data_IF_163721907321
#
_entry.id   IF_163721907321
#
_cell.length_a   1.000
_cell.length_b   1.000
_cell.length_c   1.000
_cell.angle_alpha   90.00
_cell.angle_beta   90.00
_cell.angle_gamma   90.00
#
_symmetry.space_group_name_H-M   'P 1'
#
loop_
_entity.id
_entity.type
_entity.pdbx_description
1 polymer ?
#
# COMPACT_ATOMS: atom_id res chain seq x y z
N UNK A 1 -18.62 -7.22 -0.28
CA UNK A 1 -18.33 -6.16 0.00
C UNK A 1 -17.41 -5.80 -1.57
N UNK A 2 -17.25 -4.42 -2.00
CA UNK A 2 -16.17 -4.20 -2.83
C UNK A 2 -15.23 -2.90 -2.13
N UNK A 3 -14.25 -3.12 -2.36
CA UNK A 3 -12.71 -2.29 -2.52
C UNK A 3 -12.16 -2.37 -3.85
N UNK A 4 -11.71 -0.61 -3.91
CA UNK A 4 -11.04 -0.54 -5.18
C UNK A 4 -10.19 0.53 -4.33
N UNK A 5 -8.42 -0.17 -5.01
CA UNK A 5 -7.58 0.51 -4.85
C UNK A 5 -6.76 -0.26 -4.87
N UNK A 6 -5.12 0.00 -4.82
CA UNK A 6 -4.12 -0.78 -5.27
C UNK A 6 -3.06 -0.47 -4.29
N UNK A 7 -3.20 0.17 -3.05
CA UNK A 7 -2.39 0.77 -2.15
C UNK A 7 -2.75 -0.07 -0.48
N UNK A 8 -1.69 0.37 0.26
CA UNK A 8 -1.83 -0.61 1.67
C UNK A 8 -3.20 -0.48 2.31
N UNK A 9 -3.83 0.93 2.65
CA UNK A 9 -5.15 1.16 3.04
C UNK A 9 -5.97 0.58 2.57
N UNK A 10 -6.41 0.03 1.34
CA UNK A 10 -7.16 -1.01 0.84
C UNK A 10 -7.10 -2.14 0.90
N UNK A 11 -5.82 -2.73 1.04
CA UNK A 11 -6.09 -3.98 1.80
C UNK A 11 -5.82 -4.20 3.27
N UNK A 12 -5.18 -3.53 3.88
CA UNK A 12 -5.89 -2.93 5.51
C UNK A 12 -7.16 -3.38 5.63
N UNK A 13 -8.03 -2.53 5.10
CA UNK A 13 -9.58 -2.21 5.30
C UNK A 13 -10.02 -3.47 5.27
N UNK A 14 -9.71 -4.36 4.35
CA UNK A 14 -10.16 -5.56 3.90
C UNK A 14 -9.95 -6.56 4.88
N UNK A 15 -9.06 -6.65 5.51
CA UNK A 15 -8.23 -7.44 6.58
C UNK A 15 -9.24 -7.08 7.83
N UNK A 16 -9.32 -5.97 8.05
CA UNK A 16 -10.08 -5.52 9.46
C UNK A 16 -11.63 -5.42 9.01
N UNK A 17 -12.16 -5.52 7.82
CA UNK A 17 -13.53 -5.76 7.82
C UNK A 17 -13.80 -7.44 8.00
N UNK A 18 -12.79 -8.54 7.24
CA UNK A 18 -12.91 -9.76 8.06
C UNK A 18 -12.52 -9.90 8.98
N UNK A 19 -11.94 -9.51 9.80
CA UNK A 19 -11.59 -9.17 11.60
C UNK A 19 -12.75 -8.78 12.07
N UNK A 20 -13.90 -7.98 11.45
CA UNK A 20 -14.65 -7.59 12.37
C UNK A 20 -16.46 -8.84 12.15
N UNK A 21 -15.64 -9.03 10.41
CA UNK A 21 -17.21 -10.87 10.08
C UNK A 21 -16.22 -11.32 8.97
N UNK A 22 -15.78 -12.74 9.67
CA UNK A 22 -15.21 -13.31 8.55
C UNK A 22 -16.08 -13.93 7.52
N UNK A 23 -17.53 -13.94 7.91
CA UNK A 23 -18.61 -14.32 6.70
C UNK A 23 -18.65 -13.13 5.04
N UNK A 24 -18.33 -11.96 5.67
CA UNK A 24 -18.18 -10.89 4.52
C UNK A 24 -17.41 -11.80 3.26
N UNK A 25 -18.09 -11.46 1.99
CA UNK A 25 -17.38 -11.53 1.14
C UNK A 25 -16.69 -10.45 0.81
N UNK A 26 -15.60 -10.21 -0.03
CA UNK A 26 -14.92 -9.41 -0.48
C UNK A 26 -14.64 -9.29 -1.60
N UNK A 27 -14.54 -8.65 -2.49
CA UNK A 27 -13.79 -8.52 -4.05
C UNK A 27 -13.07 -7.49 -3.45
N UNK A 28 -11.85 -6.90 -4.13
CA UNK A 28 -10.38 -6.12 -3.78
C UNK A 28 -10.35 -5.78 -5.58
N UNK A 29 -10.31 -4.65 -6.14
CA UNK A 29 -10.01 -4.16 -7.48
C UNK A 29 -8.28 -3.25 -7.23
N UNK A 30 -7.75 -4.05 -8.18
CA UNK A 30 -5.76 -3.82 -8.42
C UNK A 30 -6.04 -3.16 -9.64
N UNK A 31 -5.52 -2.06 -10.23
CA UNK A 31 -5.17 -1.66 -11.25
C UNK A 31 -3.96 -2.49 -11.18
N UNK A 32 -3.18 -2.27 -10.75
CA UNK A 32 -2.04 -2.99 -10.68
C UNK A 32 -1.34 -4.38 -10.96
N UNK A 33 -0.55 -4.71 -11.90
CA UNK A 33 -0.04 -5.88 -12.14
C UNK A 33 -0.07 -7.09 -11.44
N UNK A 34 0.48 -6.83 -10.25
CA UNK A 34 0.61 -7.25 -8.88
C UNK A 34 0.28 -6.12 -7.91
N UNK A 35 -0.30 -6.80 -6.76
CA UNK A 35 0.34 -6.01 -4.83
C UNK A 35 1.51 -5.28 -5.27
N UNK A 36 1.45 -3.75 -5.05
CA UNK A 36 2.94 -3.43 -4.65
C UNK A 36 3.30 -3.07 -5.95
N UNK A 37 3.53 -3.72 -7.01
CA UNK A 37 3.83 -2.79 -8.45
C UNK A 37 3.43 -1.75 -8.90
N UNK A 38 4.90 -1.53 -9.06
CA UNK A 38 4.67 0.25 -9.50
C UNK A 38 4.77 1.12 -8.31
N UNK A 39 5.07 0.71 -7.12
CA UNK A 39 4.18 1.38 -6.13
C UNK A 39 5.66 2.07 -5.60
N UNK A 40 6.22 3.16 -5.71
CA UNK A 40 7.32 3.67 -4.88
C UNK A 40 7.18 4.73 -3.76
N UNK A 41 6.42 3.92 -2.92
CA UNK A 41 5.72 4.65 -1.47
C UNK A 41 6.60 4.73 -0.55
N UNK A 42 6.84 6.02 0.67
CA UNK A 42 7.53 5.41 1.52
C UNK A 42 7.33 4.10 2.50
N UNK A 43 8.37 3.76 2.71
CA UNK A 43 8.24 1.90 3.52
C UNK A 43 8.96 2.78 5.22
N UNK A 44 8.75 4.21 5.69
CA UNK A 44 9.12 4.76 6.91
C UNK A 44 8.37 4.13 8.13
N UNK A 45 9.05 3.94 9.32
CA UNK A 45 7.87 3.90 9.95
C UNK A 45 8.68 4.04 12.17
N UNK A 46 7.18 4.71 12.66
CA UNK A 46 8.11 5.22 14.30
C UNK A 46 8.68 3.55 14.85
N UNK A 47 7.48 2.86 14.86
CA UNK A 47 7.56 1.62 15.52
C UNK A 47 7.02 0.05 14.63
N UNK A 48 7.53 -0.58 15.37
CA UNK A 48 7.60 -2.04 14.09
C UNK A 48 6.47 -3.07 15.99
N UNK A 49 5.93 -3.84 15.61
CA UNK A 49 4.88 -4.31 14.30
C UNK A 49 3.99 -3.40 14.10
N UNK A 50 3.88 -2.88 12.44
CA UNK A 50 2.68 -1.91 12.22
C UNK A 50 1.14 -2.53 12.37
N UNK A 51 1.46 -3.64 11.93
CA UNK A 51 0.25 -4.61 11.60
C UNK A 51 0.01 -6.32 12.36
N UNK A 52 -1.34 -6.35 12.47
CA UNK A 52 -1.52 -7.82 12.87
C UNK A 52 -0.66 -9.12 12.07
N UNK A 53 0.15 -9.99 13.04
CA UNK A 53 0.79 -10.79 12.37
C UNK A 53 0.18 -11.84 11.55
N UNK A 54 -1.14 -11.65 11.40
CA UNK A 54 -2.60 -12.37 10.84
C UNK A 54 -2.55 -11.59 9.08
N UNK A 55 -2.21 -10.79 9.28
CA UNK A 55 -2.81 -9.53 8.04
C UNK A 55 -1.29 -9.82 6.99
N UNK A 56 -0.29 -10.44 7.57
CA UNK A 56 0.90 -10.47 6.25
C UNK A 56 1.45 -11.98 6.59
N UNK A 57 1.63 -12.50 5.61
CA UNK A 57 2.21 -13.90 5.05
C UNK A 57 3.87 -14.22 5.54
N UNK A 58 4.33 -12.66 6.40
CA UNK A 58 5.42 -13.02 6.95
C UNK A 58 6.46 -11.99 5.59
N UNK A 59 7.63 -11.11 6.36
CA UNK A 59 8.48 -10.72 5.30
C UNK A 59 9.94 -11.85 5.05
N UNK A 60 9.62 -12.70 5.46
CA UNK A 60 10.86 -13.83 5.43
C UNK A 60 12.08 -12.70 6.72
N UNK A 61 13.24 -13.08 5.30
CA UNK A 61 14.66 -12.23 6.01
C UNK A 61 14.60 -10.34 5.90
N UNK A 62 13.38 -10.34 5.63
CA UNK A 62 12.66 -8.58 5.42
C UNK A 62 12.32 -8.22 6.79
N UNK A 63 11.82 -8.88 7.72
CA UNK A 63 10.88 -8.26 8.86
C UNK A 63 12.28 -7.52 9.89
N UNK A 64 11.74 -6.70 9.94
CA UNK A 64 12.09 -5.55 10.59
C UNK A 64 12.82 -6.15 11.99
N UNK A 65 14.37 -5.22 12.04
CA UNK A 65 14.60 -5.69 13.77
C UNK A 65 14.49 -4.28 14.95
N UNK A 66 15.24 -3.99 15.79
CA UNK A 66 15.02 -3.46 16.88
C UNK A 66 15.75 -2.07 15.98
N UNK A 67 16.49 -2.12 15.00
CA UNK A 67 17.46 -0.92 14.77
C UNK A 67 16.75 -0.36 13.05
N UNK A 68 15.92 -1.11 12.44
CA UNK A 68 15.33 -0.85 11.33
C UNK A 68 14.12 0.30 11.69
N UNK A 69 14.04 0.69 10.70
CA UNK A 69 12.92 2.02 10.81
C UNK A 69 12.33 2.37 9.32
N UNK A 70 12.36 1.49 8.63
CA UNK A 70 12.10 1.37 7.37
C UNK A 70 11.55 -0.22 6.52
N UNK A 71 10.78 -0.51 6.16
CA UNK A 71 10.29 -1.71 5.15
C UNK A 71 10.44 -1.38 3.61
N UNK A 72 10.92 -2.44 2.75
CA UNK A 72 10.52 -2.29 1.44
C UNK A 72 8.70 -2.85 1.33
N UNK A 73 8.29 -1.00 0.98
CA UNK A 73 6.74 -0.97 0.87
C UNK A 73 6.22 -1.85 0.05
N UNK A 74 6.43 -2.18 -1.40
CA UNK A 74 6.14 -2.68 -2.17
C UNK A 74 6.42 -4.24 -1.70
N UNK A 75 6.98 -4.76 -1.11
CA UNK A 75 7.22 -6.19 -0.21
C UNK A 75 6.69 -6.30 0.52
N UNK A 76 6.09 -5.19 1.83
CA UNK A 76 5.17 -5.28 2.33
C UNK A 76 3.88 -5.89 2.05
N UNK A 77 3.21 -4.88 0.76
CA UNK A 77 1.89 -4.96 0.16
C UNK A 77 2.08 -6.21 -0.48
N UNK A 78 2.61 -6.51 -0.78
CA UNK A 78 2.91 -8.42 -1.45
C UNK A 78 2.71 -9.12 -0.22
N UNK A 79 3.43 -8.98 0.82
CA UNK A 79 2.99 -9.82 1.94
C UNK A 79 1.47 -9.70 2.52
N UNK A 80 1.01 -8.62 2.88
CA UNK A 80 -0.62 -8.38 3.54
C UNK A 80 -1.19 -8.78 2.08
N UNK A 81 -1.35 -8.66 0.68
CA UNK A 81 -2.22 -9.07 -0.20
C UNK A 81 -1.88 -10.97 -0.43
N UNK A 82 -1.04 -11.36 0.10
CA UNK A 82 -0.84 -13.19 -0.03
C UNK A 82 -1.40 -13.69 1.39
N UNK A 83 -1.21 -12.59 2.47
CA UNK A 83 -2.32 -13.33 3.68
C UNK A 83 -3.91 -12.82 3.22
N UNK A 84 -4.31 -11.75 3.04
CA UNK A 84 -5.59 -11.13 2.34
C UNK A 84 -6.18 -12.83 1.26
N UNK A 85 -5.56 -12.90 0.38
CA UNK A 85 -5.99 -14.07 -0.61
C UNK A 85 -6.32 -15.50 0.07
N UNK A 86 -5.53 -15.55 1.53
CA UNK A 86 -5.70 -16.46 2.25
C UNK A 86 -7.20 -16.28 3.13
N UNK A 87 -7.59 -15.58 3.15
CA UNK A 87 -8.94 -15.23 3.75
C UNK A 87 -9.90 -14.58 3.35
N UNK A 88 -11.07 -15.38 2.60
CA UNK A 88 -12.24 -15.33 1.90
C UNK A 88 -12.04 -14.01 0.88
N UNK A 89 -11.34 -13.53 0.43
CA UNK A 89 -11.38 -12.25 -0.35
C UNK A 89 -10.66 -12.95 -1.56
N UNK A 90 -11.89 -11.86 -2.60
CA UNK A 90 -11.17 -12.37 -4.54
C UNK A 90 -10.08 -10.91 -4.50
N UNK A 91 -9.03 -11.10 -5.18
CA UNK A 91 -8.63 -9.44 -5.62
C UNK A 91 -8.27 -9.83 -7.34
N UNK A 92 -9.13 -8.91 -7.67
CA UNK A 92 -9.24 -8.70 -8.77
C UNK A 92 -7.61 -7.48 -9.74
N UNK A 93 -6.89 -8.48 -9.44
CA UNK A 93 -5.24 -7.25 -10.22
C UNK A 93 -5.65 -7.13 -11.89
N UNK A 94 -4.67 -6.04 -12.36
CA UNK A 94 -4.87 -5.83 -13.52
C UNK A 94 -6.48 -5.05 -14.42
N UNK A 95 -7.38 -4.40 -13.34
CA UNK A 95 -8.29 -4.69 -13.29
C UNK A 95 -8.96 -3.06 -12.70
N UNK A 96 -9.16 -2.07 -13.63
CA UNK A 96 -9.51 -0.54 -13.89
C UNK A 96 -11.31 -0.56 -13.57
N UNK A 97 -11.49 -0.49 -12.19
CA UNK A 97 -13.06 0.34 -12.20
C UNK A 97 -12.84 1.87 -13.03
N UNK A 98 -13.91 1.74 -13.85
CA UNK A 98 -14.06 2.93 -14.50
C UNK A 98 -15.01 3.48 -14.30
N UNK A 99 -16.45 3.12 -13.79
CA UNK A 99 -17.59 4.14 -12.89
C UNK A 99 -18.13 2.96 -11.80
N UNK A 100 -18.55 3.94 -11.06
CA UNK A 100 -18.75 3.33 -9.44
C UNK A 100 -20.29 4.27 -9.70
N UNK A 101 -20.85 3.93 -8.83
CA UNK A 101 -23.05 4.11 -8.16
C UNK A 101 -22.64 3.74 -7.06
N UNK A 102 -23.86 4.25 -5.95
CA UNK A 102 -23.63 3.81 -4.79
C UNK A 102 -23.89 2.13 -4.77
N UNK A 103 -24.08 1.72 -5.39
CA UNK A 103 -24.27 -0.21 -5.32
C UNK A 103 -24.07 -0.50 -5.89
N UNK A 104 -23.31 -0.55 -7.42
CA UNK A 104 -22.75 -0.92 -8.49
C UNK A 104 -21.25 -0.68 -9.21
N UNK A 105 -20.29 -1.64 -9.39
CA UNK A 105 -19.38 -1.22 -9.94
C UNK A 105 -19.20 -1.99 -11.22
N UNK A 106 -18.85 -0.67 -12.18
CA UNK A 106 -18.54 -0.92 -13.53
C UNK A 106 -16.56 -1.19 -13.76
N UNK A 107 -16.37 -2.05 -14.00
CA UNK A 107 -14.90 -2.60 -14.37
C UNK A 107 -14.42 -3.20 -15.71
N UNK A 108 -13.23 -3.16 -16.15
CA UNK A 108 -12.33 -3.61 -17.01
C UNK A 108 -10.75 -4.43 -16.48
N UNK A 109 -11.00 -5.78 -17.04
CA UNK A 109 -10.02 -6.27 -16.72
C UNK A 109 -8.83 -6.44 -17.71
N UNK A 110 -7.47 -7.12 -17.23
CA UNK A 110 -7.11 -8.06 -18.53
C UNK A 110 -7.21 -9.20 -18.85
N UNK A 111 -7.45 -9.07 -20.27
CA UNK A 111 -8.29 -10.98 -21.02
C UNK A 111 -9.25 -10.84 -21.24
N UNK A 112 -10.11 -11.70 -20.89
CA UNK A 112 -11.44 -12.33 -22.16
C UNK A 112 -12.60 -11.32 -21.05
N UNK A 113 -12.28 -10.44 -19.60
CA UNK A 113 -13.47 -9.87 -19.27
C UNK A 113 -13.41 -8.26 -19.78
N UNK A 114 -14.53 -8.92 -20.99
CA UNK A 114 -14.79 -7.64 -21.60
C UNK A 114 -15.72 -6.31 -21.37
N UNK A 115 -15.11 -5.11 -20.37
CA UNK A 115 -16.13 -4.60 -19.72
C UNK A 115 -16.97 -5.57 -18.93
N UNK A 116 -17.30 -5.22 -17.43
CA UNK A 116 -18.41 -5.54 -16.65
C UNK A 116 -19.43 -5.09 -15.54
N UNK A 117 -20.29 -5.28 -15.37
CA UNK A 117 -20.82 -4.85 -14.14
C UNK A 117 -21.43 -5.72 -12.93
N UNK A 118 -20.94 -4.99 -11.62
CA UNK A 118 -21.72 -5.82 -10.96
C UNK A 118 -22.00 -5.27 -9.63
N UNK A 119 -22.87 -5.49 -8.65
CA UNK A 119 -23.71 -5.08 -7.76
C UNK A 119 -23.02 -5.34 -6.16
N UNK A 120 -22.58 -4.68 -5.52
CA UNK A 120 -22.44 -4.66 -3.82
C UNK A 120 -23.01 -4.08 -2.74
N UNK A 121 -23.03 -4.63 -1.28
CA UNK A 121 -23.92 -3.81 -0.36
C UNK A 121 -23.12 -2.66 -0.11
N UNK A 122 -21.55 -2.68 -0.50
CA UNK A 122 -20.89 -1.48 0.12
C UNK A 122 -19.97 -1.23 -0.72
N UNK A 123 -19.48 -0.14 -1.34
CA UNK A 123 -18.10 0.04 -1.90
C UNK A 123 -17.60 0.94 -1.30
N UNK A 124 -15.98 0.88 -0.97
CA UNK A 124 -15.11 1.93 -0.72
C UNK A 124 -14.50 1.77 -1.59
N UNK A 125 -13.99 3.35 -2.29
CA UNK A 125 -12.72 3.53 -3.31
C UNK A 125 -11.37 4.73 -2.11
N UNK A 126 -10.89 3.84 -2.31
CA UNK A 126 -9.26 4.56 -2.19
C UNK A 126 -8.09 4.76 -3.05
N UNK A 127 -9.27 5.35 -4.13
CA UNK A 127 -7.98 6.30 -4.99
C UNK A 127 -8.16 7.64 -4.77
N UNK A 128 -7.03 8.21 -4.40
CA UNK A 128 -6.86 9.25 -4.16
C UNK A 128 -6.11 10.20 -4.40
N UNK A 129 -6.85 11.49 -5.00
CA UNK A 129 -6.31 12.67 -5.66
C UNK A 129 -4.84 12.41 -4.92
N UNK A 130 -3.94 12.36 -6.13
CA UNK A 130 -2.43 12.89 -6.08
C UNK A 130 -2.42 14.16 -5.54
N UNK A 131 -1.81 14.20 -4.08
CA UNK A 131 -0.94 15.74 -3.29
C UNK A 131 -0.61 16.39 -3.90
N UNK A 132 -0.32 17.56 -4.28
CA UNK A 132 0.45 18.39 -4.68
C UNK A 132 1.67 18.14 -4.37
N UNK A 133 2.37 17.89 -3.38
CA UNK A 133 3.38 17.67 -2.54
C UNK A 133 4.34 16.64 -2.89
N UNK A 134 5.14 16.96 -4.03
CA UNK A 134 5.64 15.93 -4.90
C UNK A 134 7.11 15.67 -3.77
N UNK A 135 7.85 14.56 -3.46
CA UNK A 135 8.85 13.94 -2.99
C UNK A 135 10.00 13.38 -4.05
N UNK A 136 11.11 13.35 -4.09
CA UNK A 136 12.05 12.48 -4.88
C UNK A 136 12.23 11.33 -3.88
N UNK A 137 12.93 9.90 -3.81
CA UNK A 137 13.38 9.17 -3.21
C UNK A 137 14.71 8.64 -4.09
N UNK A 138 15.56 8.08 -3.07
CA UNK A 138 16.48 6.76 -3.46
C UNK A 138 16.80 6.25 -2.16
N UNK A 139 17.36 4.60 -3.11
CA UNK A 139 17.77 3.77 -2.18
C UNK A 139 19.09 3.43 -2.40
N UNK A 140 20.04 3.52 -1.28
CA UNK A 140 21.05 3.84 -1.39
C UNK A 140 21.72 2.59 0.11
N UNK A 141 23.22 2.18 0.04
CA UNK A 141 24.33 1.07 0.63
C UNK A 141 24.93 2.17 1.77
N UNK A 142 24.98 3.09 1.11
CA UNK A 142 25.57 4.28 1.69
C UNK A 142 24.78 5.57 2.70
N UNK A 143 25.05 5.94 4.29
CA UNK A 143 24.45 7.08 4.48
C UNK A 143 24.69 8.23 3.88
N UNK A 144 23.55 8.86 2.91
CA UNK A 144 23.56 9.92 1.97
C UNK A 144 22.84 11.14 3.12
N UNK A 145 23.50 11.13 4.36
CA UNK A 145 22.56 12.67 5.22
C UNK A 145 22.51 13.88 4.68
N UNK A 146 22.12 14.46 3.94
CA UNK A 146 21.69 15.51 3.96
C UNK A 146 20.66 16.05 5.23
N UNK A 147 21.07 17.84 5.23
CA UNK A 147 20.18 18.51 5.70
C UNK A 147 18.31 18.12 5.73
N UNK A 148 17.57 18.46 6.32
CA UNK A 148 16.41 18.12 5.75
C UNK A 148 15.52 16.42 5.22
N UNK A 149 16.61 15.57 5.01
CA UNK A 149 16.10 14.30 4.50
C UNK A 149 15.25 13.63 5.71
N UNK A 150 14.87 12.60 4.99
CA UNK A 150 13.62 11.44 5.64
C UNK A 150 14.58 10.19 5.13
N UNK A 151 15.17 9.88 6.40
CA UNK A 151 16.12 8.46 6.21
C UNK A 151 15.20 7.40 7.17
N UNK A 152 15.45 6.06 6.35
CA UNK A 152 15.03 5.13 7.36
C UNK A 152 15.68 3.80 6.57
N UNK A 153 16.12 2.87 7.74
CA UNK A 153 16.98 1.88 7.55
C UNK A 153 16.16 0.75 7.69
N UNK A 154 16.73 -0.06 6.45
CA UNK A 154 15.93 -1.52 6.13
C UNK A 154 16.70 -2.42 6.80
N UNK A 155 16.36 -3.59 7.39
CA UNK A 155 16.91 -4.71 7.82
C UNK A 155 17.73 -5.58 6.69
N UNK A 156 17.62 -5.14 5.52
CA UNK A 156 19.26 -5.67 4.53
C UNK A 156 20.12 -4.70 4.75
N UNK A 157 20.41 -3.80 5.38
CA UNK A 157 21.18 -3.08 5.31
C UNK A 157 21.00 -1.69 4.44
N UNK A 158 20.02 -1.69 3.50
CA UNK A 158 20.06 -0.37 2.81
C UNK A 158 19.01 0.37 3.10
N UNK A 159 19.43 2.00 2.82
CA UNK A 159 18.79 3.22 3.37
C UNK A 159 17.90 3.72 2.09
N UNK A 160 16.80 3.89 2.81
CA UNK A 160 15.83 4.65 1.74
C UNK A 160 15.80 6.57 2.14
N UNK A 161 16.09 6.91 1.15
CA UNK A 161 15.89 8.45 1.58
C UNK A 161 15.21 9.09 0.63
N UNK A 162 14.12 10.20 1.60
CA UNK A 162 13.12 10.96 0.74
C UNK A 162 13.69 12.32 0.52
N UNK A 163 13.27 13.35 0.00
CA UNK A 163 13.68 14.77 0.06
C UNK A 163 12.69 15.52 -0.99
N UNK A 164 13.20 16.97 -1.15
CA UNK A 164 12.33 17.59 -1.72
C UNK A 164 13.44 18.71 -2.72
N UNK A 165 12.79 19.47 -3.80
CA UNK A 165 13.78 20.40 -4.50
C UNK A 165 14.51 19.27 -5.83
N UNK A 166 15.80 20.24 -5.93
CA UNK A 166 16.38 19.28 -7.16
C UNK A 166 16.90 17.91 -6.95
N UNK A 167 17.05 17.94 -8.98
CA UNK A 167 17.54 15.94 -8.52
C UNK A 167 19.18 15.82 -7.76
N UNK A 168 19.14 14.87 -7.15
CA UNK A 168 20.61 14.60 -6.72
C UNK A 168 20.83 13.56 -7.94
N UNK A 169 22.26 13.82 -8.75
CA UNK A 169 22.58 13.00 -9.07
C UNK A 169 23.94 12.34 -8.72
N UNK A 170 23.64 11.57 -7.53
CA UNK A 170 24.39 10.90 -7.05
C UNK A 170 25.06 9.67 -7.43
N UNK A 171 26.16 9.39 -7.51
CA UNK A 171 26.30 7.73 -8.75
C UNK A 171 26.09 6.46 -7.51
N UNK A 172 25.41 7.30 -6.35
CA UNK A 172 25.39 6.10 -5.67
C UNK A 172 23.69 5.47 -5.57
N UNK A 173 22.90 6.02 -6.25
CA UNK A 173 21.45 5.25 -6.34
C UNK A 173 21.65 4.18 -6.92
N UNK A 174 21.02 2.93 -5.93
CA UNK A 174 20.84 1.80 -6.46
C UNK A 174 19.45 1.74 -6.98
N UNK A 175 18.18 2.64 -6.81
CA UNK A 175 17.15 3.01 -6.82
C UNK A 175 16.67 4.02 -7.22
N UNK A 176 16.52 5.03 -8.17
CA UNK A 176 15.86 6.37 -7.82
C UNK A 176 13.83 5.92 -7.54
N UNK A 177 13.15 6.95 -6.81
CA UNK A 177 11.94 6.91 -6.96
C UNK A 177 10.69 7.96 -6.70
N UNK A 178 10.00 8.17 -6.81
CA UNK A 178 8.54 9.21 -6.71
C UNK A 178 7.85 9.10 -5.77
N UNK A 179 7.47 9.79 -5.31
CA UNK A 179 6.10 9.97 -4.45
C UNK A 179 5.10 11.40 -4.20
N UNK A 180 4.04 11.52 -4.42
CA UNK A 180 3.23 12.52 -4.15
C UNK A 180 2.75 12.45 -2.81
N UNK A 181 2.68 12.72 -1.39
CA UNK A 181 2.08 12.90 -0.24
C UNK A 181 2.77 13.97 0.42
N UNK A 182 2.01 13.40 1.68
CA UNK A 182 2.12 15.11 2.89
C UNK A 182 3.90 14.77 3.23
N UNK A 183 3.71 13.88 3.93
CA UNK A 183 5.23 13.81 5.23
C UNK A 183 5.47 12.04 4.96
N UNK A 184 6.25 11.71 3.88
CA UNK A 184 7.33 10.28 3.89
C UNK A 184 7.90 9.47 4.97
N UNK A 185 7.20 10.33 6.52
CA UNK A 185 7.88 9.78 8.14
C UNK A 185 6.37 8.91 8.27
N UNK A 186 5.12 9.20 7.88
CA UNK A 186 4.33 9.15 8.61
C UNK A 186 3.31 7.98 7.54
N UNK A 187 3.52 8.32 5.85
CA UNK A 187 2.48 8.03 4.90
C UNK A 187 2.24 6.35 5.36
N UNK A 188 3.27 5.48 5.70
CA UNK A 188 2.73 4.18 5.99
C UNK A 188 1.98 3.58 7.13
N UNK A 189 2.66 4.31 8.08
CA UNK A 189 1.32 4.73 9.24
C UNK A 189 0.18 4.81 9.21
N UNK A 190 -0.15 6.27 8.47
CA UNK A 190 -1.70 6.73 7.74
C UNK A 190 -2.07 6.11 7.13
N UNK A 191 -1.81 4.88 5.95
CA UNK A 191 -2.14 4.31 4.94
C UNK A 191 -2.92 3.63 5.85
N UNK A 192 -1.96 2.42 7.09
CA UNK A 192 -2.88 1.25 7.94
C UNK A 192 -4.23 2.14 8.89
N UNK A 193 -3.86 3.05 9.30
CA UNK A 193 -4.87 3.66 9.97
C UNK A 193 -5.98 4.44 9.24
N UNK A 194 -5.83 4.59 7.87
CA UNK A 194 -6.75 5.20 7.30
C UNK A 194 -7.62 3.77 6.78
N UNK A 195 -7.30 2.69 6.40
CA UNK A 195 -7.70 1.30 5.90
C UNK A 195 -8.44 1.12 7.14
N UNK A 196 -7.95 0.99 8.55
CA UNK A 196 -8.45 0.26 9.59
C UNK A 196 -9.93 1.25 10.03
N UNK A 197 -9.98 2.61 9.93
CA UNK A 197 -10.70 3.82 10.39
C UNK A 197 -11.92 3.33 9.26
N UNK A 198 -11.37 3.10 7.78
CA UNK A 198 -12.88 3.11 7.17
C UNK A 198 -13.75 1.37 6.98
N UNK A 199 -12.95 0.68 7.51
CA UNK A 199 -13.61 -0.45 7.73
C UNK A 199 -14.44 -0.38 8.85
N UNK A 200 -14.02 0.66 9.75
CA UNK A 200 -14.99 0.66 11.36
C UNK A 200 -16.06 1.49 10.76
N UNK A 201 -16.46 1.86 9.65
CA UNK A 201 -17.48 2.98 9.47
C UNK A 201 -18.60 2.13 9.23
N UNK A 202 -18.56 0.89 8.95
CA UNK A 202 -19.54 0.02 8.83
C UNK A 202 -20.10 -0.57 9.48
N UNK A 203 -21.42 0.01 9.72
CA UNK A 203 -22.60 -0.12 11.07
C UNK A 203 -22.76 -1.59 10.89
N UNK A 204 -22.76 -1.82 12.35
CA UNK A 204 -23.79 -3.44 12.48
C UNK A 204 -25.30 -3.10 12.49
#
# INVERSE_FOLDING_TARGET
MAIIGSTIDAYICAHQILDNDNNTTITLFDESAEAGFGEDAPGIFSKWPLISSKWHSGLLLQTPNQSSTAVRHAWLLKSIAISLSKRNATILLRTKVTKTSTDRIEFEGAGLIPHSTQSFDNIFDFRKEKSNKKWKGGISTNILEKEFDIIGARVDGTIEVWWQGENRNEEVWLQTMSWCGTDPRNALEDMIEDGIKTANTIKS
#
